data_IF_822279035512
#
_entry.id   IF_822279035512
#
_cell.length_a   1.000
_cell.length_b   1.000
_cell.length_c   1.000
_cell.angle_alpha   90.00
_cell.angle_beta   90.00
_cell.angle_gamma   90.00
#
_symmetry.space_group_name_H-M   'P 1'
#
loop_
_entity.id
_entity.type
_entity.pdbx_description
1 polymer ?
#
# COMPACT_ATOMS: atom_id res chain seq x y z
N UNK A 1 -5.49 7.97 -17.73
CA UNK A 1 -4.89 7.25 -18.73
C UNK A 1 -3.42 6.53 -18.57
N UNK A 2 -3.13 5.33 -18.48
CA UNK A 2 -1.59 4.81 -18.04
C UNK A 2 -0.94 4.28 -19.80
N UNK A 3 0.02 5.30 -20.15
CA UNK A 3 0.99 5.18 -21.21
C UNK A 3 1.94 5.28 -21.33
N UNK A 4 3.03 4.49 -21.67
CA UNK A 4 4.16 4.63 -22.41
C UNK A 4 5.21 4.83 -20.24
N UNK A 5 4.81 3.96 -19.66
CA UNK A 5 5.63 4.45 -18.14
C UNK A 5 6.72 3.06 -18.07
N UNK A 6 6.51 2.22 -18.67
CA UNK A 6 7.65 1.15 -18.96
C UNK A 6 7.89 0.94 -20.39
N UNK A 7 9.34 0.35 -20.92
CA UNK A 7 9.38 -0.47 -21.76
C UNK A 7 8.44 -1.76 -22.21
N UNK A 8 8.17 -1.59 -23.60
CA UNK A 8 7.11 -2.12 -24.03
C UNK A 8 6.75 -3.47 -23.69
N UNK A 9 7.79 -4.50 -23.82
CA UNK A 9 6.91 -5.51 -22.80
C UNK A 9 6.77 -5.73 -21.38
N UNK A 10 7.09 -4.84 -20.39
CA UNK A 10 7.08 -4.33 -19.11
C UNK A 10 5.52 -3.94 -19.04
N UNK A 11 5.12 -3.09 -19.91
CA UNK A 11 3.91 -2.00 -19.76
C UNK A 11 2.65 -3.01 -19.92
N UNK A 12 2.74 -3.82 -21.31
CA UNK A 12 1.91 -4.38 -21.25
C UNK A 12 1.25 -5.37 -19.91
N UNK A 13 2.49 -6.03 -19.42
CA UNK A 13 1.96 -6.74 -17.91
C UNK A 13 1.59 -5.60 -16.96
N UNK A 14 1.89 -4.51 -16.97
CA UNK A 14 1.82 -3.40 -15.60
C UNK A 14 0.33 -3.19 -16.18
N UNK A 15 -0.10 -2.87 -17.40
CA UNK A 15 -1.48 -2.15 -17.54
C UNK A 15 -2.37 -3.62 -17.59
N UNK A 16 -2.03 -4.45 -17.77
CA UNK A 16 -2.68 -5.94 -17.24
C UNK A 16 -3.07 -6.20 -16.12
N UNK A 17 -2.08 -5.97 -15.51
CA UNK A 17 -2.55 -5.66 -13.86
C UNK A 17 -2.62 -5.02 -13.50
N UNK A 18 -2.91 -3.06 -13.63
CA UNK A 18 -3.90 -2.52 -12.76
C UNK A 18 -5.57 -2.28 -13.64
N UNK A 19 -5.38 -3.03 -14.83
CA UNK A 19 -6.96 -3.59 -15.17
C UNK A 19 -7.21 -4.64 -14.42
N UNK A 20 -6.91 -5.17 -13.72
CA UNK A 20 -7.24 -6.02 -13.29
C UNK A 20 -7.69 -6.13 -11.66
N UNK A 21 -6.43 -5.00 -11.44
CA UNK A 21 -6.39 -4.56 -9.85
C UNK A 21 -8.23 -3.36 -10.03
N UNK A 22 -8.05 -2.64 -10.84
CA UNK A 22 -9.19 -1.84 -11.42
C UNK A 22 -10.90 -2.74 -10.84
N UNK A 23 -10.26 -3.69 -11.96
CA UNK A 23 -11.96 -4.69 -12.02
C UNK A 23 -12.47 -5.29 -10.60
N UNK A 24 -11.27 -6.15 -9.96
CA UNK A 24 -11.12 -6.38 -8.88
C UNK A 24 -11.78 -5.32 -7.72
N UNK A 25 -11.56 -4.07 -7.68
CA UNK A 25 -11.46 -3.03 -7.00
C UNK A 25 -12.99 -2.51 -7.53
N UNK A 26 -13.32 -2.01 -8.35
CA UNK A 26 -14.91 -2.19 -8.65
C UNK A 26 -15.67 -2.67 -8.15
N UNK A 27 -15.96 -4.83 -8.57
CA UNK A 27 -16.66 -5.63 -8.01
C UNK A 27 -16.86 -5.11 -6.09
N UNK A 28 -15.45 -5.29 -5.58
CA UNK A 28 -15.31 -5.46 -4.52
C UNK A 28 -16.17 -4.25 -3.65
N UNK A 29 -16.07 -3.05 -4.25
CA UNK A 29 -17.37 -1.98 -4.02
C UNK A 29 -19.12 -1.53 -4.31
N UNK A 30 -19.08 -2.57 -4.85
CA UNK A 30 -20.34 -2.73 -5.45
C UNK A 30 -21.55 -2.74 -4.23
N UNK A 31 -22.41 -1.79 -4.06
CA UNK A 31 -23.35 -2.13 -3.21
C UNK A 31 -24.60 -3.10 -3.23
N UNK A 32 -24.47 -3.54 -3.99
CA UNK A 32 -25.27 -5.04 -4.66
C UNK A 32 -24.81 -5.66 -4.93
N UNK A 33 -24.25 -7.26 -4.59
CA UNK A 33 -23.85 -8.16 -5.03
C UNK A 33 -25.28 -9.46 -4.96
N UNK A 34 -24.79 -9.99 -6.37
CA UNK A 34 -25.85 -10.96 -6.80
C UNK A 34 -24.92 -12.44 -6.96
N UNK A 35 -25.28 -13.74 -7.23
CA UNK A 35 -24.31 -14.39 -7.57
C UNK A 35 -23.33 -14.64 -8.37
N UNK A 36 -23.86 -13.87 -9.06
CA UNK A 36 -23.14 -13.97 -11.01
C UNK A 36 -21.87 -13.48 -10.27
N UNK A 37 -22.19 -11.84 -9.97
CA UNK A 37 -21.45 -10.59 -9.33
C UNK A 37 -20.13 -11.34 -8.60
N UNK A 38 -20.72 -12.40 -7.80
CA UNK A 38 -19.79 -13.16 -7.04
C UNK A 38 -19.16 -13.63 -7.28
N UNK A 39 -19.40 -14.67 -8.55
CA UNK A 39 -19.17 -15.60 -9.47
C UNK A 39 -17.65 -14.81 -10.23
N UNK A 40 -18.13 -13.93 -10.97
CA UNK A 40 -17.37 -12.94 -11.46
C UNK A 40 -16.12 -12.62 -10.84
N UNK A 41 -16.19 -12.24 -9.41
CA UNK A 41 -15.07 -11.77 -7.96
C UNK A 41 -13.96 -12.73 -8.25
N UNK A 42 -14.48 -14.11 -8.13
CA UNK A 42 -13.94 -14.91 -7.58
C UNK A 42 -13.19 -15.61 -9.27
N UNK A 43 -13.76 -15.23 -10.53
CA UNK A 43 -12.37 -15.13 -11.38
C UNK A 43 -11.61 -13.99 -11.67
N UNK A 44 -11.89 -12.82 -11.33
CA UNK A 44 -11.36 -11.73 -11.43
C UNK A 44 -10.05 -11.87 -9.79
N UNK A 45 -10.56 -12.49 -9.23
CA UNK A 45 -9.19 -12.52 -7.94
C UNK A 45 -8.40 -13.74 -7.80
N UNK A 46 -8.57 -14.74 -9.08
CA UNK A 46 -7.87 -15.91 -9.39
C UNK A 46 -6.74 -15.30 -10.29
N UNK A 47 -7.12 -14.38 -11.59
CA UNK A 47 -6.66 -13.79 -12.74
C UNK A 47 -5.63 -12.45 -11.98
N UNK A 48 -6.10 -11.62 -11.03
CA UNK A 48 -5.02 -11.21 -10.36
C UNK A 48 -3.93 -11.73 -9.30
N UNK A 49 -4.69 -12.70 -8.86
CA UNK A 49 -3.47 -13.55 -8.44
C UNK A 49 -2.21 -14.17 -9.40
N UNK A 50 -2.84 -14.70 -10.64
CA UNK A 50 -1.90 -15.00 -11.63
C UNK A 50 -0.88 -13.42 -12.39
N UNK A 51 -1.31 -12.66 -12.27
CA UNK A 51 -1.17 -11.34 -13.02
C UNK A 51 0.26 -10.66 -12.42
N UNK A 52 -0.22 -10.68 -10.79
CA UNK A 52 0.97 -10.54 -9.52
C UNK A 52 1.87 -11.08 -9.76
N UNK A 53 1.87 -12.57 -10.27
CA UNK A 53 2.74 -13.69 -10.03
C UNK A 53 3.61 -13.40 -11.59
N UNK A 54 2.97 -12.98 -12.27
CA UNK A 54 3.58 -13.18 -13.60
C UNK A 54 3.97 -11.20 -13.65
N UNK A 55 3.81 -10.43 -12.77
CA UNK A 55 4.57 -9.00 -12.89
C UNK A 55 5.84 -8.88 -12.03
N UNK A 56 5.36 -9.89 -11.24
CA UNK A 56 6.35 -9.94 -10.26
C UNK A 56 7.79 -10.93 -10.54
N UNK A 57 7.51 -11.77 -11.65
CA UNK A 57 8.67 -12.05 -12.09
C UNK A 57 9.07 -12.29 -13.41
N UNK A 58 8.48 -11.01 -13.72
CA UNK A 58 9.07 -10.82 -15.59
C UNK A 58 9.37 -9.36 -15.40
N UNK A 59 8.71 -8.39 -14.65
CA UNK A 59 8.72 -7.63 -14.55
C UNK A 59 9.98 -6.46 -13.58
N UNK A 60 9.30 -7.45 -12.13
CA UNK A 60 10.43 -7.19 -11.09
C UNK A 60 11.65 -8.07 -10.84
N UNK A 61 11.99 -8.77 -12.11
CA UNK A 61 12.86 -9.08 -12.15
C UNK A 61 14.07 -8.83 -12.98
N UNK A 62 13.36 -7.92 -13.64
CA UNK A 62 14.16 -6.98 -14.66
C UNK A 62 14.53 -5.44 -14.14
N UNK A 63 14.51 -5.61 -13.03
CA UNK A 63 14.56 -3.90 -12.70
C UNK A 63 15.05 -3.87 -11.12
N UNK A 64 16.41 -3.47 -11.41
CA UNK A 64 17.07 -3.30 -9.70
C UNK A 64 16.29 -2.38 -9.17
N UNK A 65 15.16 -2.75 -8.14
CA UNK A 65 14.14 -1.95 -7.48
C UNK A 65 14.75 -1.82 -6.03
N UNK A 66 15.22 -0.60 -5.75
CA UNK A 66 15.77 0.04 -4.21
C UNK A 66 15.24 0.77 -3.41
N UNK A 67 15.28 0.69 -2.15
CA UNK A 67 14.60 1.86 -1.17
C UNK A 67 14.63 3.25 -1.89
N UNK A 68 13.77 4.07 -1.90
CA UNK A 68 14.20 5.31 -1.82
C UNK A 68 14.74 5.99 -0.96
N UNK A 69 15.96 7.08 -1.35
CA UNK A 69 16.49 7.83 -0.21
C UNK A 69 15.94 8.13 0.53
N UNK A 70 14.61 8.95 0.70
CA UNK A 70 14.18 9.36 2.03
C UNK A 70 13.87 8.35 3.08
N UNK A 71 13.66 7.52 2.61
CA UNK A 71 12.68 6.32 3.11
C UNK A 71 14.53 5.73 4.15
N UNK A 72 15.41 5.51 3.12
CA UNK A 72 16.90 4.82 3.34
C UNK A 72 17.57 5.69 4.80
N UNK A 73 17.67 6.98 4.58
CA UNK A 73 18.21 8.27 5.18
C UNK A 73 16.82 8.40 6.51
N UNK A 74 15.77 7.94 6.49
CA UNK A 74 14.57 7.82 7.54
C UNK A 74 15.55 6.41 8.65
N UNK A 75 15.79 5.58 8.19
CA UNK A 75 16.23 4.27 8.59
C UNK A 75 17.45 4.37 9.31
N UNK A 76 18.35 4.70 8.77
CA UNK A 76 19.76 4.97 9.14
C UNK A 76 19.69 5.85 10.76
N UNK A 77 18.96 6.86 10.27
CA UNK A 77 18.67 8.05 11.71
C UNK A 77 17.95 7.13 12.48
N UNK A 78 17.18 6.16 12.06
CA UNK A 78 16.80 5.28 13.38
C UNK A 78 17.78 4.58 14.12
N UNK A 79 18.39 3.72 13.46
CA UNK A 79 19.75 3.10 14.20
C UNK A 79 20.44 4.01 14.96
N UNK A 80 21.20 4.97 14.03
CA UNK A 80 21.82 5.69 14.80
C UNK A 80 20.72 6.58 16.59
N UNK A 81 19.81 6.50 16.24
CA UNK A 81 18.82 6.71 17.58
C UNK A 81 18.75 5.87 18.54
N UNK A 82 18.87 4.49 18.11
CA UNK A 82 18.71 2.88 18.94
C UNK A 82 19.76 2.89 19.14
N UNK A 83 21.17 2.72 18.17
CA UNK A 83 22.84 2.82 18.59
C UNK A 83 23.07 4.20 20.08
N UNK A 84 22.24 4.92 19.88
CA UNK A 84 22.69 6.27 21.15
C UNK A 84 21.89 6.01 22.34
N UNK A 85 20.80 4.74 23.04
CA UNK A 85 20.31 4.36 23.81
C UNK A 85 20.81 3.23 24.64
N UNK A 86 21.30 2.70 23.36
CA UNK A 86 22.22 1.34 24.23
C UNK A 86 23.82 1.57 25.18
N UNK A 87 24.73 2.50 24.66
CA UNK A 87 26.02 2.89 25.03
C UNK A 87 26.28 4.32 25.50
N UNK A 88 26.51 3.72 27.02
CA UNK A 88 26.87 5.45 27.69
C UNK A 88 28.30 5.40 27.60
N UNK A 89 28.62 5.66 26.09
CA UNK A 89 30.25 6.14 25.75
C UNK A 89 30.49 7.36 24.96
N UNK A 90 30.39 8.37 25.30
CA UNK A 90 31.21 9.87 24.50
C UNK A 90 32.20 9.46 23.56
N UNK A 91 32.14 8.98 22.60
CA UNK A 91 33.14 9.23 21.78
C UNK A 91 32.94 9.69 20.18
N UNK A 92 33.04 11.05 20.13
CA UNK A 92 33.38 11.40 18.37
C UNK A 92 34.40 10.87 18.08
N UNK A 93 34.17 10.36 16.73
CA UNK A 93 34.95 10.95 15.52
C UNK A 93 34.43 11.47 14.73
N UNK A 94 35.18 12.64 14.21
CA UNK A 94 35.08 13.57 13.21
C UNK A 94 35.51 12.98 12.27
N UNK A 95 35.06 13.88 10.99
CA UNK A 95 35.62 13.60 9.90
C UNK A 95 35.49 12.17 8.78
N UNK A 96 34.56 12.23 7.51
CA UNK A 96 34.89 11.67 6.30
C UNK A 96 34.18 12.48 5.54
N UNK A 97 34.77 13.76 5.27
CA UNK A 97 34.81 14.24 4.17
C UNK A 97 35.75 12.81 2.80
N UNK A 98 34.78 12.55 2.62
CA UNK A 98 35.22 11.60 0.78
C UNK A 98 34.50 10.86 0.38
N UNK A 99 34.62 11.67 -0.52
CA UNK A 99 33.98 11.43 -2.13
C UNK A 99 32.60 10.71 -1.90
N UNK A 100 31.56 11.84 -2.30
CA UNK A 100 30.17 10.96 -2.05
C UNK A 100 29.64 11.39 -3.05
N UNK A 101 29.97 10.19 -4.64
CA UNK A 101 28.98 9.99 -5.75
C UNK A 101 29.00 8.78 -6.12
N UNK A 102 29.88 7.55 -5.50
CA UNK A 102 29.79 6.40 -5.77
C UNK A 102 28.91 5.55 -4.68
N UNK A 103 28.54 6.00 -3.25
CA UNK A 103 28.36 4.94 -2.57
C UNK A 103 26.80 5.23 -2.22
N UNK A 104 26.04 5.43 -2.77
CA UNK A 104 24.84 6.34 -2.31
C UNK A 104 23.67 5.11 -2.99
N UNK A 105 24.48 4.05 -3.68
CA UNK A 105 23.60 2.93 -4.20
C UNK A 105 23.96 1.54 -3.39
N UNK A 106 24.78 1.54 -2.82
CA UNK A 106 25.55 0.77 -2.08
C UNK A 106 24.64 0.90 -0.24
N UNK A 107 24.00 2.07 0.20
CA UNK A 107 23.42 2.18 1.32
C UNK A 107 21.92 1.84 1.49
N UNK A 108 21.46 1.42 0.16
CA UNK A 108 20.02 1.31 -0.21
C UNK A 108 19.72 -0.11 -0.71
N UNK A 109 18.70 -0.63 0.63
CA UNK A 109 18.51 -2.03 -0.01
C UNK A 109 18.04 -2.24 -1.07
N UNK A 110 18.24 -3.27 -1.14
CA UNK A 110 17.48 -4.02 -2.39
C UNK A 110 15.68 -4.04 -2.16
N UNK A 111 14.53 -3.93 -2.52
CA UNK A 111 13.44 -3.77 -2.51
C UNK A 111 12.81 -4.50 -3.45
N UNK A 112 12.58 -6.16 -3.41
CA UNK A 112 11.58 -6.84 -4.25
C UNK A 112 10.11 -6.83 -3.87
N UNK A 113 9.25 -6.99 -4.71
CA UNK A 113 7.52 -7.27 -4.31
C UNK A 113 7.61 -8.68 -3.64
N UNK A 114 6.86 -8.09 -2.54
CA UNK A 114 6.62 -9.44 -1.52
C UNK A 114 4.34 -9.71 -1.64
N UNK A 115 4.49 -10.88 -1.85
CA UNK A 115 3.74 -11.59 -2.32
C UNK A 115 2.79 -12.02 -1.47
N UNK A 116 4.05 -12.79 -0.29
CA UNK A 116 3.14 -13.29 0.75
C UNK A 116 2.86 -12.39 2.19
N UNK A 117 1.94 -11.79 1.77
CA UNK A 117 1.36 -10.78 2.86
C UNK A 117 0.44 -10.77 2.93
N UNK A 118 -0.38 -10.58 4.17
CA UNK A 118 -1.74 -10.44 4.49
C UNK A 118 -2.74 -10.09 3.83
N UNK A 119 -2.31 -8.53 2.57
CA UNK A 119 -3.43 -8.20 2.13
C UNK A 119 -3.17 -8.95 0.38
N UNK A 120 -2.49 -9.47 0.58
CA UNK A 120 -2.38 -10.40 -0.75
C UNK A 120 -3.44 -11.13 -0.67
N UNK A 121 -3.44 -12.08 0.45
CA UNK A 121 -3.81 -13.23 0.48
C UNK A 121 -5.07 -13.16 0.96
N UNK A 122 -5.62 -11.89 1.56
CA UNK A 122 -7.20 -11.53 1.59
C UNK A 122 -7.84 -10.87 0.68
N UNK A 123 -7.45 -10.91 -0.50
CA UNK A 123 -8.13 -10.42 -1.38
C UNK A 123 -9.06 -12.08 -1.73
N UNK A 124 -8.93 -12.98 -1.80
CA UNK A 124 -9.51 -14.22 -2.01
C UNK A 124 -10.54 -14.67 -0.80
N UNK A 125 -10.16 -13.95 0.43
CA UNK A 125 -11.46 -14.36 1.47
C UNK A 125 -12.48 -13.41 1.23
N UNK A 126 -12.35 -12.56 0.13
CA UNK A 126 -13.71 -10.78 0.09
C UNK A 126 -15.07 -11.66 -0.36
N UNK A 127 -15.05 -12.50 -1.47
CA UNK A 127 -16.09 -13.20 -1.73
C UNK A 127 -17.06 -14.12 -0.51
N UNK A 128 -15.99 -15.08 -0.06
CA UNK A 128 -16.97 -15.44 1.08
C UNK A 128 -17.08 -14.86 2.19
N UNK A 129 -16.69 -13.84 2.78
CA UNK A 129 -17.05 -12.55 3.70
C UNK A 129 -17.96 -12.42 3.04
N UNK A 130 -18.39 -11.82 1.95
CA UNK A 130 -19.71 -10.98 1.51
C UNK A 130 -20.62 -12.13 1.28
N UNK A 131 -20.22 -13.32 1.33
CA UNK A 131 -21.57 -14.15 1.36
C UNK A 131 -21.96 -14.44 2.24
N UNK A 132 -21.30 -14.24 3.46
CA UNK A 132 -21.69 -14.62 4.61
C UNK A 132 -22.21 -13.81 5.58
N UNK A 133 -21.02 -12.10 5.34
CA UNK A 133 -22.08 -11.09 5.94
C UNK A 133 -22.44 -9.74 5.66
N UNK A 134 -22.67 -10.01 4.09
CA UNK A 134 -22.98 -8.76 3.11
C UNK A 134 -21.81 -8.37 2.81
N UNK A 135 -22.18 -6.68 2.72
CA UNK A 135 -21.52 -5.70 1.63
C UNK A 135 -20.59 -5.35 2.92
N UNK A 136 -19.17 -4.55 2.62
CA UNK A 136 -18.28 -4.20 3.68
C UNK A 136 -18.71 -2.32 3.85
N UNK A 137 -19.62 -1.78 2.83
CA UNK A 137 -20.27 -0.63 2.49
C UNK A 137 -20.55 0.20 4.04
N UNK A 138 -21.45 -0.88 5.22
CA UNK A 138 -22.22 -0.27 6.32
C UNK A 138 -21.35 -0.68 7.44
N UNK A 139 -19.81 -0.60 7.69
CA UNK A 139 -19.48 -0.88 8.73
C UNK A 139 -18.88 0.34 9.49
N UNK A 140 -19.06 1.81 8.96
CA UNK A 140 -18.57 2.83 9.79
C UNK A 140 -19.92 2.50 11.25
N UNK A 141 -19.52 3.16 11.91
CA UNK A 141 -20.61 3.14 12.96
C UNK A 141 -20.50 4.78 13.39
N UNK A 142 -20.06 5.90 12.28
CA UNK A 142 -19.96 7.11 12.22
C UNK A 142 -21.67 7.63 11.37
N UNK A 143 -22.20 7.16 10.91
CA UNK A 143 -23.17 7.20 10.19
C UNK A 143 -24.35 7.05 11.38
N UNK A 144 -24.10 7.25 12.44
CA UNK A 144 -25.34 6.97 13.45
C UNK A 144 -25.50 8.76 14.03
N UNK A 145 -24.05 9.18 13.91
CA UNK A 145 -23.73 10.37 14.84
C UNK A 145 -24.05 12.13 14.32
N UNK A 146 -24.22 12.03 13.16
CA UNK A 146 -24.97 12.85 12.27
C UNK A 146 -26.36 13.55 12.16
N UNK A 147 -27.13 12.72 12.81
CA UNK A 147 -28.65 12.74 12.72
C UNK A 147 -29.47 13.46 13.61
N UNK A 148 -29.06 13.62 14.51
CA UNK A 148 -28.99 14.68 15.80
C UNK A 148 -28.17 15.53 16.45
N UNK A 149 -28.04 16.54 15.73
CA UNK A 149 -27.72 17.75 16.75
C UNK A 149 -28.79 18.79 16.25
N UNK A 150 -30.06 19.29 17.09
CA UNK A 150 -30.24 20.61 16.84
C UNK A 150 -29.41 21.94 17.07
N UNK A 151 -29.57 22.66 15.59
CA UNK A 151 -28.38 23.77 15.26
C UNK A 151 -29.25 24.58 16.88
N UNK A 152 -28.36 24.80 17.80
CA UNK A 152 -28.67 26.34 18.49
C UNK A 152 -27.24 27.20 18.67
N UNK A 153 -27.25 27.92 17.63
CA UNK A 153 -26.57 28.72 17.68
C UNK A 153 -27.35 30.41 17.68
N UNK A 154 -27.34 30.34 19.05
CA UNK A 154 -27.90 31.72 19.72
C UNK A 154 -27.46 31.79 21.07
N UNK A 155 -26.14 32.14 21.82
CA UNK A 155 -26.97 33.44 22.81
C UNK A 155 -25.21 33.41 23.37
N UNK A 156 -24.37 34.89 23.26
CA UNK A 156 -23.88 35.66 24.03
C UNK A 156 -23.15 35.58 25.23
N UNK A 157 -21.37 35.39 25.16
CA UNK A 157 -21.00 36.31 25.86
C UNK A 157 -21.56 35.99 27.44
N UNK A 158 -20.70 35.63 28.68
CA UNK A 158 -20.28 36.66 29.41
C UNK A 158 -19.28 35.78 30.27
N UNK A 159 -18.13 36.90 30.66
CA UNK A 159 -16.87 36.53 31.50
C UNK A 159 -17.90 36.06 33.09
N UNK A 160 -17.31 35.81 34.07
CA UNK A 160 -16.64 35.77 34.71
C UNK A 160 -15.38 34.56 35.20
#
# INVERSE_FOLDING_TARGET
>A
VFEGILPEEHNENLLTLLFHLGHWHGLAKLRLHTETTLAIMDEVTIALGKSLRDFEKKTCSAYDTRELRRKAGARQKRHAKASSRGSGTLLVPLNATSVAETSDAANRTPKTLNLNTYKNHSLGDYTETIRRYGTTDSYSTEIVCYIFMPDERTLTNRRF
#
